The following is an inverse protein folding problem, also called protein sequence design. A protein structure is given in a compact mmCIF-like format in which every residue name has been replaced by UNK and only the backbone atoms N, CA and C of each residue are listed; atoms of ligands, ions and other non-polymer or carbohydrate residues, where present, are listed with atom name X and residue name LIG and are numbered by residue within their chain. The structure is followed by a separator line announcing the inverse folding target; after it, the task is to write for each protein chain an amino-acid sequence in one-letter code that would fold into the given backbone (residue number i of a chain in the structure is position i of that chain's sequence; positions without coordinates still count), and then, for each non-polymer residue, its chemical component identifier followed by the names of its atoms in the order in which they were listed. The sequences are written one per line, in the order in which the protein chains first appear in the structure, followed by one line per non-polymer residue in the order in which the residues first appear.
data_IF_448823595085
#
_entry.id   IF_448823595085
#
_cell.length_a   1.000
_cell.length_b   1.000
_cell.length_c   1.000
_cell.angle_alpha   90.00
_cell.angle_beta   90.00
_cell.angle_gamma   90.00
#
_symmetry.space_group_name_H-M   'P 1'
#
loop_
_entity.id
_entity.type
_entity.pdbx_description
1 polymer ?
#
# COMPACT_ATOMS: atom_id res chain seq x y z
N UNK A 1 11.87 11.41 -24.96
CA UNK A 1 10.13 11.13 -24.86
C UNK A 1 9.40 12.67 -24.51
N UNK A 2 8.58 13.35 -25.47
CA UNK A 2 7.97 14.53 -24.22
C UNK A 2 6.75 14.18 -23.48
N UNK A 3 7.13 15.05 -22.21
CA UNK A 3 6.42 14.72 -21.45
C UNK A 3 4.94 15.36 -21.90
N UNK A 4 4.03 14.86 -21.50
CA UNK A 4 2.61 15.59 -21.64
C UNK A 4 2.34 16.37 -20.84
N UNK A 5 2.40 17.92 -20.81
CA UNK A 5 2.52 18.62 -20.01
C UNK A 5 0.75 19.62 -20.11
N UNK A 6 -0.24 19.06 -19.41
CA UNK A 6 -0.83 20.58 -19.41
C UNK A 6 -0.97 21.68 -19.58
N UNK A 7 -0.10 22.44 -20.37
CA UNK A 7 -0.29 23.58 -20.52
C UNK A 7 -1.90 24.49 -20.60
N UNK A 8 -2.10 24.91 -19.46
CA UNK A 8 -3.10 26.41 -19.07
C UNK A 8 -2.80 27.55 -20.06
N UNK A 9 -3.79 27.42 -21.33
CA UNK A 9 -3.68 28.81 -21.72
C UNK A 9 -5.37 29.40 -21.58
N UNK A 10 -5.66 30.79 -21.88
CA UNK A 10 -6.21 32.05 -21.82
C UNK A 10 -6.00 33.00 -22.57
N UNK A 11 -6.94 33.89 -23.19
CA UNK A 11 -6.67 34.73 -23.72
C UNK A 11 -7.07 35.47 -23.09
N UNK A 12 -6.59 37.11 -22.88
CA UNK A 12 -7.08 38.50 -22.29
C UNK A 12 -7.49 39.16 -23.10
N UNK A 13 -8.87 39.55 -23.34
CA UNK A 13 -9.40 40.55 -23.71
C UNK A 13 -9.89 41.74 -22.97
N UNK A 14 -9.11 42.79 -23.12
CA UNK A 14 -9.62 44.23 -22.75
C UNK A 14 -9.75 45.56 -23.56
N UNK A 15 -10.68 46.47 -23.04
CA UNK A 15 -10.13 47.76 -23.62
C UNK A 15 -9.62 48.76 -22.22
N UNK A 16 -8.25 49.33 -23.04
CA UNK A 16 -7.85 50.40 -22.44
C UNK A 16 -7.77 51.68 -22.83
N UNK A 17 -8.02 52.57 -22.11
CA UNK A 17 -7.58 54.40 -22.90
C UNK A 17 -6.00 54.53 -22.70
N UNK A 18 -5.80 53.44 -21.89
CA UNK A 18 -4.15 53.90 -21.72
C UNK A 18 -2.89 52.62 -22.16
N UNK A 19 -2.00 52.98 -22.43
CA UNK A 19 -1.12 51.43 -22.82
C UNK A 19 -1.17 50.94 -21.42
N UNK A 20 -1.37 49.44 -21.38
CA UNK A 20 -0.90 48.72 -20.05
C UNK A 20 0.26 48.37 -19.74
N UNK A 21 0.79 48.54 -19.08
CA UNK A 21 2.90 48.88 -18.64
C UNK A 21 2.86 47.45 -17.93
N UNK A 22 1.82 47.20 -17.07
CA UNK A 22 2.36 45.22 -16.65
C UNK A 22 1.31 44.34 -16.71
N UNK A 23 1.90 43.40 -16.68
CA UNK A 23 0.55 42.16 -16.54
C UNK A 23 1.03 41.10 -15.94
N UNK A 24 -0.08 40.35 -14.66
CA UNK A 24 0.32 39.32 -13.98
C UNK A 24 -0.80 38.48 -13.64
N UNK A 25 -0.18 37.32 -13.88
CA UNK A 25 -1.37 36.13 -13.43
C UNK A 25 -1.16 35.24 -12.09
N UNK A 26 -2.01 35.52 -11.14
CA UNK A 26 -2.63 34.90 -9.87
C UNK A 26 -2.99 33.81 -9.98
N UNK A 27 -2.62 32.39 -9.46
CA UNK A 27 -3.59 31.90 -9.24
C UNK A 27 -3.25 30.39 -8.01
N UNK A 28 -4.43 29.77 -7.33
CA UNK A 28 -4.02 29.27 -6.07
C UNK A 28 -4.94 28.13 -6.06
N UNK A 29 -4.92 26.97 -5.60
CA UNK A 29 -6.30 25.72 -5.68
C UNK A 29 -7.15 26.67 -4.88
N UNK A 30 -8.37 26.31 -5.54
CA UNK A 30 -9.62 27.10 -4.71
C UNK A 30 -9.71 26.28 -3.28
N UNK A 31 -10.33 26.95 -2.30
CA UNK A 31 -10.16 26.84 -1.22
C UNK A 31 -9.39 26.84 -0.23
N UNK A 32 -7.79 26.75 -0.70
CA UNK A 32 -6.48 26.80 -0.27
C UNK A 32 -6.21 28.02 0.91
N UNK A 33 -5.69 28.03 1.73
CA UNK A 33 -5.41 29.03 2.66
C UNK A 33 -4.16 28.95 2.37
N UNK A 34 -3.47 28.43 1.41
CA UNK A 34 -2.19 29.13 0.43
C UNK A 34 -2.40 31.03 -0.13
N UNK A 35 -1.40 31.20 -0.49
CA UNK A 35 -0.68 32.52 -1.01
C UNK A 35 -0.90 32.08 -2.95
N UNK A 36 -1.40 33.19 -3.21
CA UNK A 36 -1.91 33.18 -4.49
C UNK A 36 0.20 32.71 -4.96
N UNK A 37 -0.13 32.00 -6.19
CA UNK A 37 1.11 31.69 -7.20
C UNK A 37 1.25 32.68 -7.87
N UNK A 38 2.32 33.79 -8.14
CA UNK A 38 2.21 35.12 -8.89
C UNK A 38 2.89 34.78 -10.16
N UNK A 39 2.79 34.68 -11.26
CA UNK A 39 3.20 34.75 -12.22
C UNK A 39 3.52 36.21 -13.38
N UNK A 40 4.32 36.42 -13.55
CA UNK A 40 4.79 37.86 -14.45
C UNK A 40 4.30 37.56 -16.02
N UNK A 41 3.49 38.09 -16.63
CA UNK A 41 3.56 37.84 -18.39
C UNK A 41 3.94 38.73 -18.56
N UNK A 42 5.09 37.94 -19.90
CA UNK A 42 6.01 38.79 -20.28
C UNK A 42 6.18 38.09 -22.06
N UNK A 43 6.26 38.87 -22.78
CA UNK A 43 5.78 39.94 -23.04
C UNK A 43 4.44 40.55 -22.81
N UNK A 44 4.00 41.52 -22.07
CA UNK A 44 2.99 42.69 -22.34
C UNK A 44 1.81 42.02 -23.13
N UNK A 45 0.92 41.28 -22.84
CA UNK A 45 -0.36 40.91 -23.77
C UNK A 45 -0.95 42.35 -24.36
N UNK A 46 -1.31 42.08 -25.51
CA UNK A 46 -2.29 43.06 -26.49
C UNK A 46 -3.95 42.57 -26.17
N UNK A 47 -4.59 43.18 -26.31
CA UNK A 47 -6.08 42.41 -26.06
C UNK A 47 -6.48 41.40 -27.24
N UNK A 48 -6.80 39.84 -26.57
CA UNK A 48 -7.28 39.28 -27.48
C UNK A 48 -5.86 38.18 -27.97
N UNK A 49 -4.61 37.99 -27.06
CA UNK A 49 -3.41 37.48 -27.07
C UNK A 49 -3.44 36.33 -26.05
N UNK A 50 -2.76 34.93 -26.78
CA UNK A 50 -2.67 34.01 -25.78
C UNK A 50 -1.83 34.21 -24.99
N UNK A 51 -2.11 34.05 -23.78
CA UNK A 51 -0.99 33.70 -22.55
C UNK A 51 -0.96 32.18 -22.09
N UNK A 52 -0.35 31.72 -21.92
CA UNK A 52 -0.14 30.30 -21.54
C UNK A 52 0.51 30.42 -20.02
N UNK A 53 0.25 29.85 -18.65
CA UNK A 53 0.77 29.80 -17.63
C UNK A 53 2.15 28.41 -17.54
N UNK A 54 3.24 28.64 -16.73
CA UNK A 54 3.94 27.92 -16.10
C UNK A 54 3.15 26.50 -16.45
N UNK A 55 3.80 25.29 -16.06
CA UNK A 55 3.30 23.77 -15.66
C UNK A 55 2.79 23.80 -14.27
N UNK A 56 1.88 23.41 -14.33
CA UNK A 56 1.04 23.60 -12.94
C UNK A 56 0.92 21.94 -13.03
N UNK A 57 1.51 21.09 -11.60
CA UNK A 57 1.43 19.57 -11.69
C UNK A 57 0.58 19.20 -10.67
N UNK A 58 -0.23 20.21 -9.87
CA UNK A 58 -1.47 19.34 -9.14
C UNK A 58 -2.82 19.15 -9.92
N UNK A 59 -3.35 18.16 -9.83
CA UNK A 59 -4.58 18.17 -10.20
C UNK A 59 -5.56 18.39 -9.47
N UNK A 60 -6.96 19.48 -10.12
CA UNK A 60 -7.58 20.18 -9.14
C UNK A 60 -8.46 21.78 -9.83
N UNK A 61 -9.16 22.03 -8.96
CA UNK A 61 -10.27 23.46 -9.54
C UNK A 61 -8.82 24.52 -8.70
N UNK A 62 -8.92 25.42 -9.31
CA UNK A 62 -7.84 26.55 -9.25
C UNK A 62 -8.63 27.83 -9.33
N UNK A 63 -8.66 28.90 -8.91
CA UNK A 63 -8.96 30.29 -8.74
C UNK A 63 -7.30 30.91 -9.29
N UNK A 64 -8.06 31.82 -10.71
CA UNK A 64 -7.00 32.59 -11.45
C UNK A 64 -7.36 33.78 -10.91
N UNK A 65 -6.75 35.03 -10.86
CA UNK A 65 -6.72 36.69 -11.33
C UNK A 65 -6.12 36.98 -12.14
N UNK A 66 -6.80 37.86 -12.67
CA UNK A 66 -5.40 38.15 -14.21
C UNK A 66 -5.14 39.66 -13.46
N UNK A 67 -4.07 40.27 -13.56
CA UNK A 67 -4.09 41.96 -13.26
C UNK A 67 -3.36 42.79 -13.80
N UNK A 68 -3.94 43.52 -14.65
CA UNK A 68 -3.64 44.62 -16.11
C UNK A 68 -2.93 45.50 -15.56
N UNK A 69 -2.00 46.51 -15.46
CA UNK A 69 -1.87 47.67 -15.07
C UNK A 69 -1.12 48.26 -15.72
N UNK A 70 -2.44 49.93 -16.11
CA UNK A 70 -1.97 51.20 -16.90
C UNK A 70 -1.76 52.30 -16.15
N UNK A 71 -1.54 53.43 -16.62
CA UNK A 71 -1.26 54.70 -15.91
C UNK A 71 -0.87 54.66 -14.65
N UNK A 72 -0.65 53.12 -14.08
CA UNK A 72 -0.42 53.15 -12.44
C UNK A 72 -1.56 52.72 -12.11
N UNK A 73 -2.55 52.01 -12.50
CA UNK A 73 -3.48 52.06 -11.75
C UNK A 73 -3.93 50.26 -12.11
N UNK A 74 -4.11 49.48 -11.24
CA UNK A 74 -4.36 48.01 -11.41
C UNK A 74 -6.13 47.81 -11.53
N UNK A 75 -5.95 46.83 -12.83
CA UNK A 75 -7.46 46.27 -12.70
C UNK A 75 -7.14 44.95 -12.79
N UNK A 76 -8.66 44.45 -12.17
CA UNK A 76 -8.33 42.48 -11.47
C UNK A 76 -9.50 41.92 -12.31
N UNK A 77 -9.11 40.57 -13.36
CA UNK A 77 -10.76 39.80 -13.61
C UNK A 77 -10.09 38.24 -12.98
N UNK A 78 -11.23 37.66 -11.70
CA UNK A 78 -11.66 36.62 -11.13
C UNK A 78 -12.23 35.89 -12.23
N UNK A 79 -11.41 34.20 -12.20
CA UNK A 79 -11.74 33.57 -13.18
C UNK A 79 -11.53 31.82 -12.49
N UNK A 80 -11.81 30.91 -12.61
CA UNK A 80 -11.55 29.42 -12.49
C UNK A 80 -11.12 28.61 -13.83
N UNK A 81 -10.58 27.94 -13.46
CA UNK A 81 -10.02 26.34 -14.58
C UNK A 81 -9.67 25.28 -13.55
N UNK A 82 -9.70 24.12 -14.47
CA UNK A 82 -9.55 22.73 -13.81
C UNK A 82 -8.44 22.14 -14.36
N UNK A 83 -7.28 21.61 -13.89
CA UNK A 83 -6.59 21.09 -13.74
C UNK A 83 -7.09 19.35 -14.26
N UNK A 84 -7.22 18.98 -15.05
CA UNK A 84 -7.67 17.17 -15.04
C UNK A 84 -6.48 16.27 -14.71
N UNK A 85 -6.35 15.30 -14.67
CA UNK A 85 -5.46 14.27 -14.80
C UNK A 85 -4.61 14.66 -15.45
N UNK A 86 -3.51 15.04 -15.71
CA UNK A 86 -2.47 15.64 -17.39
C UNK A 86 -0.72 14.85 -17.21
N UNK A 87 -1.28 13.57 -16.90
CA UNK A 87 -0.15 12.78 -17.51
C UNK A 87 -1.71 11.45 -18.41
N UNK A 88 0.06 11.33 -19.42
CA UNK A 88 -0.37 10.39 -19.67
C UNK A 88 0.79 9.22 -18.74
N UNK A 89 -0.14 8.56 -17.92
CA UNK A 89 0.57 8.02 -17.35
C UNK A 89 1.35 6.56 -18.14
N UNK A 90 2.58 6.80 -18.56
CA UNK A 90 3.09 5.53 -19.02
C UNK A 90 2.87 4.34 -17.82
N UNK A 91 2.56 5.01 -16.44
CA UNK A 91 2.05 3.94 -15.51
C UNK A 91 0.21 3.15 -15.81
N UNK A 92 0.97 2.53 -16.29
CA UNK A 92 -0.25 1.09 -17.04
C UNK A 92 -1.22 0.81 -15.72
N UNK A 93 -2.24 0.92 -15.96
CA UNK A 93 -3.40 0.81 -15.28
C UNK A 93 -4.02 -1.21 -14.76
N UNK A 94 -3.68 -0.91 -13.29
CA UNK A 94 -3.44 -2.06 -12.71
C UNK A 94 -4.81 -3.14 -13.39
N UNK A 95 -4.88 -4.42 -13.12
CA UNK A 95 -6.32 -4.94 -12.86
C UNK A 95 -6.58 -5.75 -12.40
N UNK A 96 -7.83 -5.93 -11.33
CA UNK A 96 -8.17 -6.95 -10.64
C UNK A 96 -9.26 -8.04 -11.25
N UNK A 97 -8.37 -9.20 -11.06
CA UNK A 97 -8.92 -10.30 -11.24
C UNK A 97 -10.07 -11.14 -10.56
N UNK A 98 -9.58 -11.20 -9.22
CA UNK A 98 -10.64 -11.56 -8.63
C UNK A 98 -10.27 -10.92 -7.05
N UNK A 99 -11.64 -11.19 -6.26
CA UNK A 99 -11.44 -10.85 -4.93
C UNK A 99 -12.35 -11.98 -4.01
N UNK A 100 -11.29 -12.51 -3.14
CA UNK A 100 -11.86 -13.45 -2.42
C UNK A 100 -12.08 -13.17 -1.32
N UNK A 101 -13.35 -13.59 -0.06
CA UNK A 101 -13.15 -13.25 1.31
C UNK A 101 -13.18 -14.59 1.72
N UNK A 102 -12.03 -15.18 2.60
CA UNK A 102 -11.84 -15.97 3.19
C UNK A 102 -13.31 -16.37 4.04
N UNK A 103 -13.28 -17.42 5.03
CA UNK A 103 -14.04 -17.77 6.06
C UNK A 103 -13.42 -17.10 7.28
N UNK A 104 -12.68 -16.50 8.12
CA UNK A 104 -11.94 -15.87 8.29
C UNK A 104 -12.10 -14.18 8.33
N UNK A 105 -12.95 -14.18 7.05
CA UNK A 105 -13.29 -12.67 6.61
C UNK A 105 -12.15 -11.82 6.22
N UNK A 106 -11.13 -12.51 6.29
CA UNK A 106 -9.82 -11.96 5.15
C UNK A 106 -10.38 -11.49 4.06
N UNK A 107 -10.23 -10.28 3.20
CA UNK A 107 -9.97 -9.71 2.03
C UNK A 107 -8.79 -9.99 1.32
N UNK A 108 -8.75 -11.23 0.23
CA UNK A 108 -7.76 -11.36 -0.64
C UNK A 108 -7.86 -10.84 -2.23
N UNK A 109 -7.24 -9.76 -2.21
CA UNK A 109 -7.17 -9.37 -3.77
C UNK A 109 -6.37 -10.08 -4.48
N UNK A 110 -6.66 -10.63 -5.52
CA UNK A 110 -5.89 -11.42 -6.94
C UNK A 110 -5.68 -9.92 -8.22
N UNK A 111 -4.57 -9.71 -7.90
CA UNK A 111 -4.62 -8.62 -9.07
C UNK A 111 -3.36 -8.05 -9.88
N UNK A 112 -3.33 -7.62 -10.81
CA UNK A 112 -1.79 -7.32 -11.78
C UNK A 112 -1.27 -6.09 -11.93
N UNK A 113 -0.31 -5.90 -11.34
CA UNK A 113 0.38 -4.83 -11.17
C UNK A 113 1.62 -5.12 -11.78
N UNK A 114 1.64 -4.05 -12.90
CA UNK A 114 3.17 -4.14 -14.24
C UNK A 114 4.33 -3.66 -12.84
N UNK A 115 5.23 -4.49 -12.92
CA UNK A 115 6.57 -3.56 -12.16
C UNK A 115 7.09 -2.72 -12.96
N UNK A 116 7.19 -2.85 -14.02
CA UNK A 116 7.99 -1.67 -14.56
C UNK A 116 7.44 -0.24 -14.16
N UNK A 117 8.79 0.52 -13.49
CA UNK A 117 9.13 2.07 -13.26
C UNK A 117 7.93 1.81 -11.70
N UNK A 118 7.23 0.66 -11.17
CA UNK A 118 6.44 0.86 -9.91
C UNK A 118 7.05 1.34 -8.41
N UNK A 119 6.87 2.88 -8.24
CA UNK A 119 6.57 3.55 -7.03
C UNK A 119 5.96 2.60 -6.20
N UNK A 120 5.13 2.67 -5.81
CA UNK A 120 4.12 2.02 -4.89
C UNK A 120 2.49 1.30 -5.72
N UNK A 121 1.98 0.39 -5.23
CA UNK A 121 0.27 0.00 -5.49
C UNK A 121 -0.21 0.82 -4.56
N UNK A 122 -1.84 1.80 -4.55
CA UNK A 122 -2.91 1.53 -4.09
C UNK A 122 -4.19 0.80 -4.42
N UNK A 123 -5.38 0.74 -2.89
CA UNK A 123 -6.28 0.71 -3.61
C UNK A 123 -7.11 1.10 -2.26
N UNK A 124 -8.71 1.29 -2.50
CA UNK A 124 -9.63 1.65 -1.64
C UNK A 124 -10.76 0.59 -2.14
N UNK A 125 -11.88 0.94 -0.93
CA UNK A 125 -12.62 -0.16 -0.91
C UNK A 125 -13.75 0.96 -0.62
N UNK A 126 -14.78 1.04 -1.11
CA UNK A 126 -16.22 1.75 -0.82
C UNK A 126 -17.08 1.01 -0.94
N UNK A 127 -18.65 1.62 -0.28
CA UNK A 127 -19.75 1.29 0.01
C UNK A 127 -20.98 1.25 -1.38
N UNK A 128 -20.26 2.31 -2.31
CA UNK A 128 -21.05 2.67 -3.26
C UNK A 128 -20.20 1.94 -4.80
N UNK A 129 -20.55 1.53 -5.96
CA UNK A 129 -19.94 1.72 -7.27
C UNK A 129 -19.36 2.67 -7.65
N UNK A 130 -19.31 3.81 -7.33
CA UNK A 130 -19.05 4.90 -7.96
C UNK A 130 -17.55 5.35 -6.91
N UNK A 131 -17.42 4.84 -6.05
CA UNK A 131 -16.78 5.16 -4.97
C UNK A 131 -16.51 6.84 -4.44
N UNK A 132 -17.89 7.12 -4.02
CA UNK A 132 -17.95 8.35 -3.84
C UNK A 132 -17.69 8.23 -1.83
N UNK A 133 -17.87 7.34 -1.72
CA UNK A 133 -18.45 6.79 -0.27
C UNK A 133 -16.83 5.68 0.05
N UNK A 134 -15.83 5.90 0.09
CA UNK A 134 -14.83 5.73 0.25
C UNK A 134 -14.63 4.95 2.38
N UNK A 135 -14.29 3.86 2.31
CA UNK A 135 -14.59 3.34 3.84
C UNK A 135 -13.28 2.98 4.15
N UNK A 136 -12.82 2.81 3.24
CA UNK A 136 -11.13 2.06 3.55
C UNK A 136 -9.97 2.22 2.19
N UNK A 137 -8.74 2.61 2.72
CA UNK A 137 -7.65 2.62 1.08
C UNK A 137 -6.53 2.29 1.88
N UNK A 138 -5.75 2.03 1.20
CA UNK A 138 -4.33 1.84 1.51
C UNK A 138 -2.95 2.07 1.05
N UNK A 139 -2.30 3.07 0.76
CA UNK A 139 -1.11 2.94 0.16
C UNK A 139 0.75 2.97 0.48
N UNK A 140 1.32 2.37 -0.59
CA UNK A 140 2.47 2.64 0.27
C UNK A 140 3.11 1.30 0.30
N UNK A 141 2.64 -0.08 0.03
CA UNK A 141 3.07 -1.56 0.21
C UNK A 141 3.79 -2.30 -0.49
N UNK A 142 4.32 -3.19 -0.41
CA UNK A 142 4.65 -4.30 -1.06
C UNK A 142 3.93 -4.90 -2.29
N UNK A 143 4.49 -4.55 -3.36
CA UNK A 143 3.38 -5.39 -4.45
C UNK A 143 3.80 -7.00 -4.96
N UNK A 144 2.35 -7.36 -3.87
CA UNK A 144 2.57 -8.94 -4.30
C UNK A 144 1.00 -9.41 -5.06
N UNK A 145 1.14 -10.19 -6.29
CA UNK A 145 0.24 -10.35 -6.76
C UNK A 145 -1.38 -11.33 -6.02
N UNK A 146 -1.25 -11.79 -5.02
CA UNK A 146 -2.53 -11.78 -4.18
C UNK A 146 -1.52 -10.90 -3.06
N UNK A 147 -2.95 -9.84 -2.41
CA UNK A 147 -2.55 -8.92 -1.77
C UNK A 147 -3.85 -9.03 -0.18
N UNK A 148 -3.30 -9.12 0.91
CA UNK A 148 -4.20 -9.50 1.75
C UNK A 148 -4.15 -8.00 2.14
N UNK A 149 -5.79 -7.30 2.12
CA UNK A 149 -6.40 -6.25 2.70
C UNK A 149 -5.91 -6.07 3.88
N UNK A 150 -5.62 -4.70 4.17
CA UNK A 150 -5.17 -4.43 5.89
C UNK A 150 -6.38 -4.34 6.69
N UNK A 151 -6.89 -5.18 7.00
CA UNK A 151 -8.20 -5.31 7.91
C UNK A 151 -8.33 -4.04 8.93
N UNK A 152 -7.14 -4.06 9.60
CA UNK A 152 -6.96 -2.31 10.86
C UNK A 152 -6.84 -1.31 10.00
N UNK A 153 -6.67 -1.13 9.28
CA UNK A 153 -6.94 0.28 8.43
C UNK A 153 -8.34 0.56 8.09
N UNK A 154 -9.53 0.62 8.35
CA UNK A 154 -10.79 0.96 8.06
C UNK A 154 -11.88 0.43 9.17
N UNK A 155 -13.17 0.36 8.58
CA UNK A 155 -14.06 -0.21 9.46
C UNK A 155 -15.23 -0.52 8.51
N UNK A 156 -14.77 -1.60 8.03
CA UNK A 156 -15.04 -2.49 7.03
C UNK A 156 -16.20 -3.26 7.21
N UNK A 157 -17.86 -2.76 6.67
CA UNK A 157 -18.91 -3.19 7.35
C UNK A 157 -19.04 -4.39 6.90
N UNK A 158 -19.65 -5.54 8.03
CA UNK A 158 -19.65 -7.30 7.60
C UNK A 158 -20.95 -7.60 6.96
N UNK A 159 -21.02 -8.44 6.28
CA UNK A 159 -22.10 -8.86 5.61
C UNK A 159 -22.40 -7.74 4.92
N UNK A 160 -21.83 -7.01 4.15
CA UNK A 160 -22.20 -5.78 3.11
C UNK A 160 -21.42 -6.48 1.35
N UNK A 161 -22.36 -6.13 0.72
CA UNK A 161 -21.49 -5.56 -0.55
C UNK A 161 -20.75 -4.86 -0.75
N UNK A 162 -19.36 -4.54 -1.25
CA UNK A 162 -18.88 -3.69 -0.99
C UNK A 162 -17.67 -3.52 -2.29
N UNK A 163 -16.79 -2.48 -2.80
CA UNK A 163 -16.03 -2.47 -4.07
C UNK A 163 -15.15 -1.71 -3.95
N UNK A 164 -13.84 -2.70 -4.52
CA UNK A 164 -12.47 -2.53 -4.62
C UNK A 164 -11.93 -2.32 -5.96
N UNK A 165 -10.66 -1.45 -5.76
CA UNK A 165 -10.42 -0.56 -7.06
C UNK A 165 -8.84 -0.51 -6.69
N UNK A 166 -8.19 -0.71 -7.29
CA UNK A 166 -6.85 -0.30 -7.25
C UNK A 166 -6.06 0.55 -8.37
N UNK A 167 -4.48 0.73 -7.87
CA UNK A 167 -4.28 2.03 -9.01
C UNK A 167 -2.46 2.13 -8.68
N UNK A 168 -1.59 2.39 -9.12
CA UNK A 168 -0.20 2.24 -9.08
C UNK A 168 -0.22 3.84 -9.84
N UNK A 169 1.08 3.75 -8.40
CA UNK A 169 2.01 5.37 -8.90
C UNK A 169 3.73 4.59 -9.47
N UNK A 170 4.03 5.28 -9.56
CA UNK A 170 5.78 5.50 -10.75
C UNK A 170 6.52 6.38 -10.30
N UNK A 171 7.72 5.57 -10.16
CA UNK A 171 9.00 6.24 -9.97
C UNK A 171 9.52 6.98 -11.06
N UNK A 172 9.50 6.73 -12.39
CA UNK A 172 10.36 7.38 -13.05
C UNK A 172 9.53 6.73 -14.50
N UNK A 173 8.94 7.76 -15.64
CA UNK A 173 8.71 8.88 -15.75
C UNK A 173 7.19 8.95 -14.24
N UNK A 174 7.68 9.80 -13.34
CA UNK A 174 6.80 9.80 -12.41
C UNK A 174 5.08 10.10 -12.70
N UNK A 175 4.07 9.52 -12.04
CA UNK A 175 2.40 9.66 -12.20
C UNK A 175 2.33 8.39 -11.33
N UNK A 176 0.52 8.77 -11.43
CA UNK A 176 -0.13 8.13 -11.01
C UNK A 176 -1.26 7.53 -12.21
N UNK A 177 -1.37 6.15 -12.10
CA UNK A 177 -2.51 5.02 -12.99
C UNK A 177 -3.75 5.90 -13.13
N UNK A 178 -4.56 5.31 -13.86
CA UNK A 178 -6.21 5.68 -13.72
C UNK A 178 -6.39 3.98 -12.55
N UNK A 179 -7.53 4.18 -12.19
CA UNK A 179 -8.28 3.40 -11.50
C UNK A 179 -7.85 2.08 -12.21
N UNK A 180 -8.53 0.46 -11.65
CA UNK A 180 -8.50 -0.45 -11.89
C UNK A 180 -10.20 -0.63 -12.55
N UNK A 181 -10.63 -1.75 -12.94
CA UNK A 181 -11.85 -2.23 -13.24
C UNK A 181 -12.62 -2.04 -11.36
N UNK A 182 -13.43 -1.62 -11.11
CA UNK A 182 -13.93 -2.17 -9.48
C UNK A 182 -14.36 -3.24 -9.48
N UNK A 183 -14.08 -3.82 -8.67
CA UNK A 183 -14.87 -5.33 -8.30
C UNK A 183 -15.17 -5.71 -7.18
N UNK A 184 -16.52 -5.85 -7.15
CA UNK A 184 -17.91 -6.18 -6.39
C UNK A 184 -17.92 -7.49 -5.58
N UNK A 185 -17.45 -7.45 -4.11
CA UNK A 185 -17.30 -8.68 -3.39
C UNK A 185 -18.39 -8.27 -2.14
N UNK A 186 -18.86 -9.38 -1.41
CA UNK A 186 -19.59 -9.58 -0.04
C UNK A 186 -18.77 -9.70 1.33
N UNK A 187 -18.38 -8.68 1.57
CA UNK A 187 -17.76 -8.93 2.67
C UNK A 187 -18.04 -9.59 3.76
N UNK A 188 -17.57 -10.74 4.51
CA UNK A 188 -17.73 -11.51 6.15
C UNK A 188 -17.00 -11.07 7.28
N UNK A 189 -17.25 -11.55 8.06
CA UNK A 189 -16.93 -10.70 9.65
C UNK A 189 -15.91 -11.27 9.75
N UNK A 190 -15.02 -10.17 10.04
CA UNK A 190 -13.92 -10.01 10.29
C UNK A 190 -13.18 -10.73 11.81
N UNK A 191 -13.12 -12.39 11.67
CA UNK A 191 -12.74 -13.07 12.70
C UNK A 191 -11.40 -12.86 13.21
N UNK A 192 -10.43 -12.69 12.69
CA UNK A 192 -9.11 -12.31 13.25
C UNK A 192 -8.75 -11.18 13.34
N UNK A 193 -8.82 -10.75 15.07
CA UNK A 193 -8.32 -9.49 15.63
C UNK A 193 -7.70 -9.81 16.21
N UNK A 194 -6.25 -10.17 16.11
CA UNK A 194 -4.85 -10.61 16.73
C UNK A 194 -4.97 -12.09 16.72
N UNK A 195 -4.12 -13.01 16.79
CA UNK A 195 -3.76 -14.06 17.04
C UNK A 195 -3.87 -13.84 18.53
N UNK A 196 -4.70 -13.79 19.09
CA UNK A 196 -4.89 -13.74 20.38
C UNK A 196 -4.09 -14.64 21.47
N UNK A 197 -3.57 -15.83 20.84
CA UNK A 197 -2.99 -16.73 21.92
C UNK A 197 -1.27 -16.19 21.78
N UNK A 198 -0.84 -16.06 22.83
CA UNK A 198 0.85 -15.67 22.96
C UNK A 198 1.58 -17.24 23.37
N UNK A 199 2.90 -17.44 22.61
CA UNK A 199 3.46 -18.55 23.15
C UNK A 199 5.01 -18.48 22.79
N UNK A 200 5.29 -17.68 24.35
CA UNK A 200 6.72 -17.45 24.87
C UNK A 200 7.82 -18.62 24.52
N UNK A 201 7.36 -20.16 24.22
CA UNK A 201 7.88 -21.24 24.95
C UNK A 201 8.19 -22.30 23.10
N UNK A 202 7.69 -21.27 21.72
CA UNK A 202 7.74 -21.29 20.33
C UNK A 202 9.13 -21.98 20.13
N UNK A 203 9.56 -23.21 19.84
CA UNK A 203 11.38 -23.25 19.33
C UNK A 203 10.83 -23.27 17.60
N UNK A 204 11.48 -22.42 16.47
CA UNK A 204 10.98 -22.11 15.19
C UNK A 204 12.73 -22.59 14.49
N UNK A 205 12.68 -23.39 13.57
CA UNK A 205 13.63 -23.43 12.55
C UNK A 205 13.28 -23.21 10.84
N UNK A 206 14.23 -22.58 10.27
CA UNK A 206 14.11 -22.17 9.35
C UNK A 206 14.23 -22.93 8.33
N UNK A 207 13.52 -22.71 6.89
CA UNK A 207 13.75 -23.51 5.89
C UNK A 207 15.05 -24.06 5.04
N UNK A 208 16.09 -23.06 5.79
CA UNK A 208 17.29 -22.94 5.44
C UNK A 208 18.06 -24.46 5.88
N UNK A 209 17.49 -25.38 6.89
CA UNK A 209 18.40 -26.15 7.78
C UNK A 209 17.60 -27.54 7.49
N UNK A 210 18.32 -28.78 7.00
CA UNK A 210 17.92 -29.74 6.67
C UNK A 210 16.96 -30.72 7.54
N UNK A 211 17.61 -30.74 8.89
CA UNK A 211 16.96 -31.06 9.67
C UNK A 211 16.58 -30.72 10.70
N UNK A 212 15.48 -30.60 11.64
CA UNK A 212 15.60 -29.38 12.30
C UNK A 212 16.03 -30.27 14.34
N UNK A 213 16.61 -31.38 14.42
CA UNK A 213 17.07 -32.06 15.85
C UNK A 213 18.42 -32.20 15.05
N UNK A 214 19.38 -31.80 14.33
CA UNK A 214 20.10 -32.32 14.19
C UNK A 214 21.30 -31.64 15.19
N UNK A 215 21.68 -32.08 16.30
CA UNK A 215 22.75 -31.56 17.31
C UNK A 215 24.19 -31.12 16.55
N UNK A 216 24.34 -31.37 15.29
CA UNK A 216 25.76 -31.17 14.80
C UNK A 216 25.94 -29.84 13.95
N UNK A 217 24.48 -29.72 12.97
CA UNK A 217 24.47 -28.82 13.07
C UNK A 217 23.66 -27.25 13.82
N UNK A 218 25.04 -26.38 14.06
CA UNK A 218 25.03 -25.34 14.91
C UNK A 218 24.67 -25.40 16.05
N UNK A 219 24.58 -26.51 17.17
CA UNK A 219 24.03 -27.03 18.40
C UNK A 219 23.08 -26.24 18.23
N UNK A 220 22.06 -26.24 17.58
CA UNK A 220 20.36 -25.63 18.08
C UNK A 220 19.11 -26.69 17.70
N UNK A 221 19.64 -28.07 18.24
CA UNK A 221 18.25 -28.57 18.36
C UNK A 221 17.09 -28.02 18.20
N UNK A 222 15.90 -28.14 17.42
CA UNK A 222 14.48 -27.67 18.19
C UNK A 222 13.96 -28.02 19.75
N UNK A 223 14.90 -29.64 19.81
CA UNK A 223 14.34 -30.50 20.72
C UNK A 223 15.10 -29.83 22.15
N UNK A 224 15.55 -29.20 22.28
CA UNK A 224 16.35 -28.32 23.32
C UNK A 224 15.72 -27.48 24.03
N UNK A 225 15.57 -27.47 25.32
CA UNK A 225 14.81 -26.68 26.39
C UNK A 225 15.60 -25.63 26.42
N UNK A 226 17.04 -25.08 26.25
CA UNK A 226 17.15 -23.54 26.08
C UNK A 226 17.92 -23.47 24.84
N UNK A 227 17.93 -22.26 24.56
CA UNK A 227 18.35 -21.95 23.01
C UNK A 227 17.63 -20.95 21.95
N UNK A 228 18.57 -20.39 20.88
CA UNK A 228 18.49 -19.14 20.49
C UNK A 228 17.33 -19.57 19.52
N UNK A 229 16.31 -20.43 19.75
CA UNK A 229 15.90 -21.01 18.42
C UNK A 229 14.21 -20.90 19.23
N UNK A 230 14.35 -20.27 20.82
CA UNK A 230 12.99 -19.98 20.87
C UNK A 230 12.78 -18.53 20.82
N UNK A 231 11.68 -18.48 20.61
CA UNK A 231 10.60 -17.22 19.90
C UNK A 231 9.13 -17.04 20.60
N UNK A 232 8.49 -15.63 20.99
CA UNK A 232 7.77 -15.22 21.20
C UNK A 232 6.59 -15.12 19.76
N UNK A 233 5.96 -15.79 19.67
CA UNK A 233 4.58 -15.91 18.29
C UNK A 233 3.72 -16.14 19.23
N UNK A 234 2.75 -15.39 18.50
CA UNK A 234 0.82 -15.67 18.60
C UNK A 234 0.32 -16.59 17.21
N UNK A 235 -0.70 -17.61 17.83
CA UNK A 235 -1.48 -18.68 17.14
C UNK A 235 -3.17 -17.78 17.09
N UNK A 236 -3.41 -18.54 16.09
CA UNK A 236 -4.86 -18.20 15.50
C UNK A 236 -6.16 -18.91 16.44
N UNK A 237 -4.93 -20.24 17.24
CA UNK A 237 -6.05 -20.95 18.31
C UNK A 237 -5.29 -20.98 19.36
N UNK A 238 -5.93 -21.60 20.38
CA UNK A 238 -5.40 -21.11 21.59
C UNK A 238 -4.61 -22.92 22.01
N UNK A 239 -4.88 -23.70 21.35
CA UNK A 239 -3.45 -24.83 21.12
C UNK A 239 -2.56 -24.43 20.32
N UNK A 240 -1.68 -24.99 20.06
CA UNK A 240 -0.95 -25.30 18.92
C UNK A 240 -1.65 -26.82 18.39
N UNK A 241 -1.75 -26.38 17.01
CA UNK A 241 -2.44 -27.60 15.88
C UNK A 241 -2.56 -27.01 14.65
N UNK A 242 -3.02 -28.27 13.70
CA UNK A 242 -3.05 -28.09 12.43
C UNK A 242 -3.96 -27.40 12.07
N UNK A 243 -3.80 -26.67 11.21
CA UNK A 243 -4.45 -25.15 10.27
C UNK A 243 -4.25 -24.06 11.23
N UNK A 244 -3.25 -23.74 12.33
CA UNK A 244 -2.96 -22.68 12.98
C UNK A 244 -2.25 -21.89 12.56
N UNK A 245 -2.32 -20.21 12.18
CA UNK A 245 -1.51 -19.50 11.73
C UNK A 245 -0.79 -18.73 12.32
N UNK A 246 0.39 -18.64 12.45
CA UNK A 246 1.86 -18.14 13.07
C UNK A 246 1.62 -16.43 13.33
N UNK A 247 1.95 -15.94 14.01
CA UNK A 247 1.86 -14.53 14.13
C UNK A 247 2.87 -13.93 14.69
N UNK A 248 4.28 -13.25 14.22
CA UNK A 248 4.55 -12.63 15.28
C UNK A 248 4.47 -11.76 16.76
N UNK A 249 4.85 -11.62 17.81
CA UNK A 249 4.76 -11.58 18.96
C UNK A 249 3.73 -10.07 19.32
N UNK A 250 3.16 -9.90 18.01
CA UNK A 250 2.45 -8.61 18.04
C UNK A 250 0.97 -9.11 17.83
N UNK A 251 0.85 -10.49 17.48
CA UNK A 251 -0.47 -11.25 17.00
C UNK A 251 -0.94 -10.15 16.17
N UNK A 252 -0.56 -9.13 15.31
CA UNK A 252 -0.72 -8.84 13.75
C UNK A 252 -0.52 -9.09 12.18
N UNK A 253 1.18 -9.33 12.74
CA UNK A 253 2.07 -9.71 11.77
C UNK A 253 2.13 -11.33 11.33
N UNK A 254 1.91 -11.63 10.22
CA UNK A 254 2.19 -12.93 9.77
C UNK A 254 3.36 -13.37 9.94
N UNK A 255 4.17 -14.93 10.46
CA UNK A 255 5.36 -14.86 10.33
C UNK A 255 5.38 -15.78 9.28
N UNK A 256 5.56 -14.98 8.00
CA UNK A 256 5.86 -14.99 6.41
C UNK A 256 7.50 -14.59 6.34
N UNK A 257 8.16 -14.79 5.30
CA UNK A 257 9.61 -14.20 4.83
C UNK A 257 9.78 -13.01 4.78
N UNK A 258 9.02 -12.27 4.71
CA UNK A 258 9.11 -10.91 4.59
C UNK A 258 9.44 -10.54 5.66
N UNK A 259 8.53 -10.56 6.56
CA UNK A 259 8.15 -10.41 8.01
C UNK A 259 9.28 -10.77 9.06
N UNK A 260 10.15 -11.75 8.96
CA UNK A 260 10.80 -12.69 10.39
C UNK A 260 12.32 -12.32 9.79
N UNK A 261 12.60 -10.56 9.51
CA UNK A 261 13.84 -10.15 9.67
C UNK A 261 14.33 -9.84 10.84
N UNK A 262 13.58 -10.13 12.46
CA UNK A 262 13.79 -9.74 13.84
C UNK A 262 14.10 -11.14 14.12
N UNK A 263 13.61 -12.67 12.86
CA UNK A 263 14.33 -13.93 13.42
C UNK A 263 15.83 -13.67 13.09
N UNK A 264 16.65 -12.96 12.27
CA UNK A 264 17.44 -13.24 12.12
C UNK A 264 18.97 -12.41 12.56
N UNK A 265 19.13 -13.09 13.51
CA UNK A 265 20.19 -12.94 14.61
C UNK A 265 21.81 -13.84 14.64
N UNK A 266 21.68 -14.65 13.49
CA UNK A 266 23.08 -15.35 13.43
C UNK A 266 22.86 -16.20 13.69
N UNK A 267 24.00 -17.40 13.82
CA UNK A 267 24.00 -18.74 13.93
C UNK A 267 22.59 -19.35 13.59
N UNK A 268 22.18 -20.42 14.71
CA UNK A 268 21.14 -21.00 14.18
C UNK A 268 19.60 -20.38 13.64
N UNK A 269 19.91 -19.06 13.83
CA UNK A 269 18.64 -17.98 13.49
C UNK A 269 18.98 -17.55 12.46
N UNK A 270 19.30 -18.53 11.28
CA UNK A 270 19.13 -17.27 9.94
C UNK A 270 18.26 -17.93 8.72
N UNK A 271 18.23 -17.23 7.81
CA UNK A 271 16.98 -17.78 6.98
C UNK A 271 15.78 -17.41 6.87
N UNK A 272 15.29 -17.28 7.76
CA UNK A 272 13.55 -16.79 8.15
C UNK A 272 13.25 -15.98 7.41
N UNK A 273 14.28 -15.12 7.13
CA UNK A 273 13.86 -13.74 5.63
C UNK A 273 13.68 -14.37 4.65
N UNK A 274 14.22 -15.53 4.46
CA UNK A 274 14.51 -16.08 2.97
C UNK A 274 13.59 -17.33 2.57
N UNK A 275 14.03 -17.80 3.27
CA UNK A 275 12.68 -19.67 3.36
C UNK A 275 11.79 -19.90 4.67
N UNK A 276 11.53 -18.60 5.53
CA UNK A 276 10.06 -18.50 6.55
C UNK A 276 10.39 -19.99 8.10
N UNK A 277 9.51 -19.75 8.27
CA UNK A 277 9.60 -20.84 9.33
C UNK A 277 9.06 -22.38 8.92
N UNK A 278 9.98 -23.62 8.86
CA UNK A 278 9.64 -24.58 8.25
C UNK A 278 9.20 -26.06 9.48
N UNK A 279 9.55 -25.63 10.46
CA UNK A 279 9.11 -26.40 11.32
C UNK A 279 9.00 -25.41 12.79
N UNK A 280 8.21 -26.07 14.08
CA UNK A 280 8.36 -25.34 15.06
C UNK A 280 7.39 -26.28 16.29
N UNK A 281 7.97 -25.64 16.93
CA UNK A 281 7.95 -26.73 18.50
C UNK A 281 7.36 -25.83 19.71
N UNK A 282 6.38 -26.41 20.77
CA UNK A 282 5.87 -25.71 21.54
C UNK A 282 6.25 -26.36 22.79
N UNK A 283 7.14 -25.81 24.02
CA UNK A 283 7.52 -26.83 25.20
C UNK A 283 6.61 -27.15 25.76
N UNK A 284 5.55 -26.11 26.22
CA UNK A 284 4.60 -26.24 27.37
C UNK A 284 3.01 -26.88 26.33
N UNK A 285 3.35 -27.16 25.12
CA UNK A 285 1.68 -27.53 24.39
C UNK A 285 2.66 -29.01 23.62
N UNK A 286 2.81 -29.77 24.63
CA UNK A 286 3.64 -31.39 24.17
C UNK A 286 4.99 -31.30 23.27
N UNK A 287 5.69 -31.26 24.04
CA UNK A 287 6.86 -31.12 24.02
C UNK A 287 8.23 -31.72 23.09
N UNK A 288 7.00 -32.64 22.94
CA UNK A 288 8.09 -33.89 22.12
C UNK A 288 6.98 -34.13 20.46
N UNK A 289 6.40 -32.92 20.06
CA UNK A 289 5.45 -32.56 19.01
C UNK A 289 6.37 -31.68 18.26
N UNK A 290 7.31 -32.09 16.99
CA UNK A 290 7.34 -31.20 15.80
C UNK A 290 6.17 -31.15 14.75
N UNK A 291 5.61 -29.45 14.32
CA UNK A 291 5.05 -29.40 13.63
C UNK A 291 5.68 -28.81 12.32
N UNK A 292 5.31 -29.39 10.98
CA UNK A 292 5.53 -28.94 9.74
C UNK A 292 4.70 -27.58 9.42
N UNK A 293 5.47 -26.75 8.84
CA UNK A 293 4.77 -24.91 8.48
C UNK A 293 5.21 -24.75 7.35
N UNK A 294 4.37 -24.34 6.47
CA UNK A 294 4.13 -24.01 5.14
C UNK A 294 4.86 -22.85 5.36
N UNK A 295 6.10 -22.46 4.44
CA UNK A 295 7.04 -21.16 5.00
C UNK A 295 6.49 -19.88 4.56
N UNK A 296 5.55 -19.86 2.93
CA UNK A 296 5.18 -18.83 2.67
C UNK A 296 3.89 -18.16 3.28
N UNK A 297 3.15 -19.11 4.11
CA UNK A 297 1.90 -18.46 4.95
C UNK A 297 2.40 -18.59 6.44
N UNK A 298 3.02 -19.36 7.49
CA UNK A 298 3.30 -19.11 8.08
C UNK A 298 2.07 -20.31 9.08
N UNK A 299 1.33 -20.99 7.83
CA UNK A 299 0.35 -21.84 8.41
C UNK A 299 0.95 -23.58 9.19
N UNK A 300 0.25 -23.95 10.02
CA UNK A 300 1.14 -25.37 10.70
C UNK A 300 -0.04 -26.25 9.45
N UNK A 301 0.64 -27.23 9.00
CA UNK A 301 0.26 -27.73 7.69
C UNK A 301 0.29 -29.62 8.22
N UNK A 302 0.50 -29.19 9.26
CA UNK A 302 0.85 -31.30 9.69
C UNK A 302 1.55 -31.58 10.82
N UNK A 303 1.51 -31.89 11.80
CA UNK A 303 2.64 -32.97 13.09
C UNK A 303 3.71 -34.05 11.67
N UNK A 304 4.66 -33.50 12.24
CA UNK A 304 6.22 -33.75 11.46
C UNK A 304 5.33 -35.34 11.51
N UNK A 305 5.80 -36.23 10.64
CA UNK A 305 5.61 -37.35 10.53
C UNK A 305 7.04 -37.99 10.95
N UNK A 306 8.09 -37.36 10.30
CA UNK A 306 9.81 -37.80 10.33
C UNK A 306 10.38 -37.28 11.30
N UNK A 307 9.91 -35.85 12.37
CA UNK A 307 10.83 -35.61 13.15
C UNK A 307 9.96 -35.35 14.57
N UNK A 308 10.87 -36.01 15.67
CA UNK A 308 10.08 -35.48 17.19
C UNK A 308 11.24 -35.15 18.06
N UNK A 309 10.64 -35.17 19.10
CA UNK A 309 11.32 -34.80 20.50
C UNK A 309 11.45 -35.86 21.64
N UNK A 310 10.53 -36.87 21.12
CA UNK A 310 11.01 -38.36 21.93
C UNK A 310 12.32 -38.37 22.35
N UNK A 311 13.02 -38.17 23.62
CA UNK A 311 13.89 -38.46 24.14
C UNK A 311 14.01 -40.21 24.03
#
# INVERSE_FOLDING_TARGET
MAIATCNISFNINYTSSAPVTAATALYRKKGSADSYTSYVITPIPASGDLVTLPEILASGEYELIVELTASGVATRITDSFKIGDCGTSTCEIPQIKNVQVLESGQIVMDYLVSTNNLSTPEYQIATDPTFEEIIHFRVGYTYEQLENVFMDGGNIPENKTLYIRARKHCASPSGVSGWSNAFEFVSKTWNVKRAPYTFTDAFCVSGNFTNPTDTRELNASICWDEGSLQKTINLTTSVPQVGAYIYLSDGITPAIPANLQSFETGGANIGFKDKGIKWIRFRNYNGSRIYDVEPSTGLITRISATFNCNT
#
